data_IF_281930293703
#
_entry.id   IF_281930293703
#
_cell.length_a   1.000
_cell.length_b   1.000
_cell.length_c   1.000
_cell.angle_alpha   90.00
_cell.angle_beta   90.00
_cell.angle_gamma   90.00
#
_symmetry.space_group_name_H-M   'P 1'
#
loop_
_entity.id
_entity.type
_entity.pdbx_description
1 polymer ?
#
# COMPACT_ATOMS: atom_id res chain seq x y z
N UNK A 1 14.69 68.43 8.40
CA UNK A 1 14.54 67.76 6.98
C UNK A 1 14.44 66.44 7.74
N UNK A 2 13.11 65.80 7.41
CA UNK A 2 13.29 64.32 7.42
C UNK A 2 11.72 64.37 8.52
N UNK A 3 10.32 63.63 7.19
CA UNK A 3 9.72 63.59 7.52
C UNK A 3 9.45 61.89 7.65
N UNK A 4 9.22 61.16 9.40
CA UNK A 4 8.18 59.75 9.13
C UNK A 4 6.97 59.89 9.31
N UNK A 5 6.40 59.46 7.66
CA UNK A 5 5.30 58.98 7.51
C UNK A 5 4.76 57.67 8.06
N UNK A 6 3.85 57.59 9.11
CA UNK A 6 3.29 56.29 9.98
C UNK A 6 2.15 56.27 9.10
N UNK A 7 2.42 54.71 8.53
CA UNK A 7 1.36 54.30 7.74
C UNK A 7 0.58 53.43 8.93
N UNK A 8 -1.08 53.86 9.93
CA UNK A 8 -1.53 52.67 10.27
C UNK A 8 -2.37 52.18 9.19
N UNK A 9 -2.00 51.05 8.98
CA UNK A 9 -2.98 50.24 8.35
C UNK A 9 -3.87 49.57 9.02
N UNK A 10 -5.17 49.54 9.41
CA UNK A 10 -6.50 49.29 9.84
C UNK A 10 -6.57 47.90 9.34
N UNK A 11 -6.47 46.97 9.22
CA UNK A 11 -6.36 44.86 9.46
C UNK A 11 -8.22 45.04 10.12
N UNK A 12 -9.34 44.99 8.92
CA UNK A 12 -10.72 44.53 9.46
C UNK A 12 -10.22 43.18 9.45
N UNK A 13 -10.38 42.36 10.46
CA UNK A 13 -10.31 40.65 10.72
C UNK A 13 -11.60 40.81 10.16
N UNK A 14 -12.13 39.74 8.96
CA UNK A 14 -13.26 39.62 8.35
C UNK A 14 -13.55 37.97 8.46
N UNK A 15 -13.99 37.98 9.71
CA UNK A 15 -14.48 36.50 10.20
C UNK A 15 -15.32 35.61 9.29
N UNK A 16 -14.60 35.72 7.86
CA UNK A 16 -15.50 34.57 7.27
C UNK A 16 -14.55 33.46 7.37
N UNK A 17 -15.21 32.17 8.04
CA UNK A 17 -14.86 31.10 7.70
C UNK A 17 -14.15 30.75 6.50
N UNK A 18 -13.50 30.11 5.71
CA UNK A 18 -13.18 29.80 4.95
C UNK A 18 -13.65 28.28 4.85
N UNK A 19 -14.75 28.32 3.63
CA UNK A 19 -15.34 27.04 3.21
C UNK A 19 -14.54 27.27 1.88
N UNK A 20 -13.17 26.99 1.92
CA UNK A 20 -12.58 26.13 1.11
C UNK A 20 -12.72 24.84 0.67
N UNK A 21 -14.05 25.02 0.04
CA UNK A 21 -14.29 23.58 -0.85
C UNK A 21 -13.03 23.61 -2.10
N UNK A 22 -12.32 22.35 -1.68
CA UNK A 22 -11.01 21.91 -2.13
C UNK A 22 -11.59 20.95 -3.01
N UNK A 23 -11.34 22.60 -4.49
CA UNK A 23 -12.24 22.44 -5.31
C UNK A 23 -11.61 21.27 -6.53
N UNK A 24 -10.73 20.45 -6.00
CA UNK A 24 -9.75 19.78 -7.12
C UNK A 24 -9.70 18.53 -6.60
N UNK A 25 -10.37 18.10 -5.64
CA UNK A 25 -10.26 16.27 -5.15
C UNK A 25 -10.53 15.79 -6.21
N UNK A 26 -9.31 14.50 -6.79
CA UNK A 26 -10.73 13.46 -7.49
C UNK A 26 -11.33 12.72 -7.23
N UNK A 27 -12.06 11.89 -8.03
CA UNK A 27 -12.93 11.24 -7.77
C UNK A 27 -11.85 9.75 -7.21
N UNK A 28 -12.82 8.97 -6.45
CA UNK A 28 -12.22 8.47 -5.66
C UNK A 28 -12.56 6.90 -6.68
N UNK A 29 -12.06 6.36 -6.58
CA UNK A 29 -12.37 4.63 -7.44
C UNK A 29 -12.08 3.60 -6.81
N UNK A 30 -12.39 2.26 -7.53
CA UNK A 30 -12.45 1.09 -6.99
C UNK A 30 -11.03 0.36 -8.04
N UNK A 31 -10.00 -0.56 -7.25
CA UNK A 31 -9.29 -1.07 -8.34
C UNK A 31 -9.69 -2.10 -9.00
N UNK A 32 -9.45 -2.82 -9.77
CA UNK A 32 -10.04 -4.07 -10.53
C UNK A 32 -10.33 -5.20 -9.12
N UNK A 33 -11.51 -5.92 -9.38
CA UNK A 33 -11.54 -6.94 -8.58
C UNK A 33 -11.19 -8.44 -9.23
N UNK A 34 -10.30 -8.51 -10.19
CA UNK A 34 -9.35 -9.24 -10.45
C UNK A 34 -8.44 -8.70 -11.47
N UNK A 35 -7.10 -9.08 -10.69
CA UNK A 35 -5.59 -8.81 -11.48
C UNK A 35 -4.51 -9.60 -10.77
N UNK A 36 -3.41 -9.70 -11.93
CA UNK A 36 -2.19 -10.14 -11.34
C UNK A 36 -1.37 -8.83 -11.83
N UNK A 37 -0.28 -8.75 -11.36
CA UNK A 37 0.63 -7.85 -11.19
C UNK A 37 2.67 -8.02 -10.66
N UNK A 38 3.31 -7.62 -10.89
CA UNK A 38 4.58 -7.46 -10.36
C UNK A 38 4.51 -6.73 -9.04
N UNK A 39 5.28 -7.23 -8.13
CA UNK A 39 4.66 -6.66 -6.67
C UNK A 39 6.26 -6.42 -6.57
N UNK A 40 7.43 -4.91 -5.62
CA UNK A 40 8.36 -4.86 -5.06
C UNK A 40 7.94 -4.52 -3.65
N UNK A 41 8.46 -4.94 -2.78
CA UNK A 41 8.27 -4.52 -1.20
C UNK A 41 9.61 -3.87 -0.46
N UNK A 42 9.46 -3.32 0.01
CA UNK A 42 10.29 -2.67 0.87
C UNK A 42 10.19 -2.70 2.69
N UNK A 43 10.34 -3.76 3.48
CA UNK A 43 9.40 -3.59 4.94
C UNK A 43 10.96 -3.11 5.92
N UNK A 44 10.41 -2.94 6.89
CA UNK A 44 11.67 -2.54 8.11
C UNK A 44 10.41 -2.91 9.05
N UNK A 45 11.07 -3.24 10.19
CA UNK A 45 10.74 -3.37 11.67
C UNK A 45 11.48 -3.50 12.65
N UNK A 46 10.66 -2.81 14.23
CA UNK A 46 11.33 -2.40 14.90
C UNK A 46 10.93 -3.31 16.05
N UNK A 47 11.16 -4.55 16.91
CA UNK A 47 10.69 -5.44 17.46
C UNK A 47 10.55 -4.58 19.55
N UNK A 48 9.51 -4.97 19.63
CA UNK A 48 9.57 -4.43 21.28
C UNK A 48 10.78 -4.81 22.11
N UNK A 49 11.87 -5.64 21.67
CA UNK A 49 13.30 -5.69 22.26
C UNK A 49 14.50 -5.38 21.89
N UNK A 50 14.02 -4.01 20.75
CA UNK A 50 14.91 -2.88 19.94
C UNK A 50 15.53 -3.99 18.89
N UNK A 51 15.78 -4.74 19.07
CA UNK A 51 15.92 -5.35 17.68
C UNK A 51 15.18 -5.12 16.09
N UNK A 52 16.07 -5.17 14.83
CA UNK A 52 15.10 -4.36 13.85
C UNK A 52 15.19 -5.05 12.68
N UNK A 53 14.66 -5.35 11.95
CA UNK A 53 14.67 -6.23 10.70
C UNK A 53 14.32 -5.32 9.39
N UNK A 54 15.22 -5.44 8.37
CA UNK A 54 14.76 -5.09 6.87
C UNK A 54 14.55 -6.07 6.06
N UNK A 55 13.63 -6.19 4.75
CA UNK A 55 13.79 -6.83 3.53
C UNK A 55 13.04 -5.93 2.45
N UNK A 56 13.49 -6.86 1.49
CA UNK A 56 13.32 -6.34 0.32
C UNK A 56 12.29 -7.65 -0.69
N UNK A 57 11.84 -7.52 -1.37
CA UNK A 57 11.29 -8.60 -1.92
C UNK A 57 10.57 -8.48 -2.99
N UNK A 58 10.33 -9.26 -4.44
CA UNK A 58 9.79 -9.10 -5.46
C UNK A 58 8.68 -10.42 -5.44
N UNK A 59 7.92 -10.48 -5.66
CA UNK A 59 6.29 -10.70 -6.35
C UNK A 59 5.89 -10.95 -7.34
N UNK A 60 5.35 -12.07 -7.84
CA UNK A 60 4.33 -12.32 -8.85
C UNK A 60 3.17 -11.85 -7.96
N UNK A 61 2.38 -11.11 -8.02
CA UNK A 61 0.74 -10.79 -7.14
C UNK A 61 -0.41 -11.07 -7.75
N UNK A 62 -1.10 -11.72 -7.16
CA UNK A 62 -2.64 -12.17 -7.61
C UNK A 62 -3.70 -11.53 -6.42
N UNK A 63 -4.40 -11.00 -6.78
CA UNK A 63 -5.74 -10.59 -6.48
C UNK A 63 -7.09 -10.84 -7.07
N UNK A 64 -7.88 -11.32 -5.84
CA UNK A 64 -9.42 -11.40 -6.22
C UNK A 64 -10.06 -11.25 -5.06
N UNK A 65 -10.62 -9.99 -5.25
CA UNK A 65 -11.81 -9.61 -4.26
C UNK A 65 -12.94 -10.47 -4.36
N UNK A 66 -13.17 -11.00 -5.33
CA UNK A 66 -14.51 -11.95 -5.42
C UNK A 66 -14.83 -13.41 -4.75
N UNK A 67 -13.30 -13.97 -5.04
CA UNK A 67 -12.83 -15.30 -3.99
C UNK A 67 -12.19 -14.62 -2.93
N UNK A 68 -12.22 -13.26 -1.93
CA UNK A 68 -11.50 -12.87 -0.97
C UNK A 68 -10.01 -12.83 -1.14
N UNK A 69 -9.23 -13.41 -1.71
CA UNK A 69 -8.40 -13.95 -1.95
C UNK A 69 -6.67 -13.51 -2.17
N UNK A 70 -5.80 -13.23 -1.89
CA UNK A 70 -4.56 -12.73 -2.43
C UNK A 70 -3.41 -13.69 -2.41
N UNK A 71 -2.66 -13.73 -3.46
CA UNK A 71 -1.67 -14.42 -3.74
C UNK A 71 -0.20 -13.75 -4.03
N UNK A 72 0.94 -14.08 -3.21
CA UNK A 72 2.09 -13.28 -3.65
C UNK A 72 2.80 -14.69 -3.79
N UNK A 73 3.94 -14.70 -4.59
CA UNK A 73 4.96 -15.87 -4.75
C UNK A 73 5.99 -14.88 -5.54
N UNK A 74 7.15 -15.44 -4.59
CA UNK A 74 8.86 -14.52 -4.99
C UNK A 74 9.81 -14.94 -4.38
N UNK A 75 10.85 -13.77 -4.53
CA UNK A 75 12.25 -14.07 -3.60
C UNK A 75 11.99 -12.43 -2.88
N UNK A 76 12.28 -12.78 -1.39
CA UNK A 76 12.86 -11.89 -0.46
C UNK A 76 14.51 -11.87 -0.19
N UNK A 77 14.83 -10.59 0.45
CA UNK A 77 15.84 -10.49 0.68
C UNK A 77 16.45 -9.80 1.90
N UNK A 78 16.88 -10.15 3.19
CA UNK A 78 17.63 -9.91 4.10
C UNK A 78 18.29 -8.55 4.15
N UNK A 79 18.16 -7.63 5.08
CA UNK A 79 19.13 -6.85 4.84
C UNK A 79 19.97 -6.70 6.64
N UNK A 80 21.33 -6.46 6.33
CA UNK A 80 22.40 -6.38 5.47
C UNK A 80 22.71 -7.55 4.80
N UNK A 81 22.32 -8.64 4.84
CA UNK A 81 23.09 -10.34 5.08
C UNK A 81 22.70 -10.57 3.77
N UNK A 82 21.71 -9.74 2.95
CA UNK A 82 21.07 -10.75 1.59
C UNK A 82 20.90 -11.94 1.65
N UNK A 83 20.25 -12.40 2.54
CA UNK A 83 20.22 -13.81 2.28
C UNK A 83 18.78 -13.89 1.98
N UNK A 84 18.57 -14.96 0.70
CA UNK A 84 17.53 -15.05 -0.17
C UNK A 84 16.73 -16.10 0.45
N UNK A 85 15.63 -15.68 0.40
CA UNK A 85 14.48 -17.16 0.55
C UNK A 85 13.11 -17.28 -0.46
N UNK A 86 12.93 -17.94 -0.65
CA UNK A 86 11.68 -18.38 -2.01
C UNK A 86 11.07 -18.41 -0.89
N UNK A 87 9.79 -16.91 -1.10
CA UNK A 87 8.59 -16.94 -0.22
C UNK A 87 7.20 -17.25 -1.02
N UNK A 88 6.09 -17.60 -0.30
CA UNK A 88 4.83 -17.48 -0.94
C UNK A 88 3.78 -17.19 0.15
N UNK A 89 3.25 -16.07 -0.14
CA UNK A 89 2.35 -15.60 0.96
C UNK A 89 0.79 -16.05 0.28
N UNK A 90 0.14 -16.47 0.99
CA UNK A 90 -1.66 -16.67 0.85
C UNK A 90 -2.33 -16.06 1.56
N UNK A 91 -3.04 -15.35 1.23
CA UNK A 91 -4.00 -14.01 2.40
C UNK A 91 -5.20 -14.76 1.84
N UNK A 92 -6.40 -15.15 3.19
CA UNK A 92 -8.04 -14.95 2.83
C UNK A 92 -8.51 -13.71 3.90
N UNK A 93 -8.90 -13.06 2.69
CA UNK A 93 -9.76 -11.72 3.17
C UNK A 93 -10.91 -12.26 4.06
N UNK A 94 -11.36 -13.16 3.36
CA UNK A 94 -12.55 -13.88 4.25
C UNK A 94 -12.62 -14.15 6.14
N UNK A 95 -11.67 -15.53 5.75
CA UNK A 95 -11.56 -15.29 7.39
C UNK A 95 -10.45 -14.45 8.46
N UNK A 96 -9.65 -13.54 7.35
CA UNK A 96 -8.56 -12.81 8.17
C UNK A 96 -7.40 -13.97 8.15
N UNK A 97 -7.05 -14.83 7.47
CA UNK A 97 -5.87 -15.78 7.54
C UNK A 97 -4.80 -15.24 6.28
N UNK A 98 -3.82 -15.69 6.81
CA UNK A 98 -2.51 -15.29 6.03
C UNK A 98 -1.65 -17.01 6.51
N UNK A 99 -1.05 -16.90 5.51
CA UNK A 99 -0.11 -18.01 5.26
C UNK A 99 1.17 -17.75 4.43
N UNK A 100 2.36 -17.76 5.08
CA UNK A 100 3.68 -17.58 4.88
C UNK A 100 4.36 -19.03 4.60
N UNK A 101 5.18 -19.61 3.52
CA UNK A 101 5.14 -20.76 3.39
C UNK A 101 6.55 -20.16 2.60
N UNK A 102 7.91 -20.81 3.66
CA UNK A 102 9.23 -20.88 3.15
C UNK A 102 9.15 -22.21 2.48
N UNK A 103 9.28 -21.90 0.80
CA UNK A 103 9.47 -22.82 0.17
C UNK A 103 11.07 -23.26 0.44
N UNK A 104 12.30 -22.59 0.51
CA UNK A 104 13.02 -23.59 0.80
C UNK A 104 13.38 -24.38 2.22
N UNK A 105 13.02 -23.80 3.36
CA UNK A 105 12.93 -24.45 4.73
C UNK A 105 11.76 -25.43 4.68
N UNK A 106 11.11 -25.47 3.58
CA UNK A 106 9.78 -26.23 3.46
C UNK A 106 8.92 -26.28 4.99
N UNK A 107 8.78 -25.05 5.59
CA UNK A 107 8.08 -24.32 6.63
C UNK A 107 6.86 -23.53 6.38
N UNK A 108 5.39 -23.83 7.20
CA UNK A 108 4.30 -22.78 6.71
C UNK A 108 4.20 -22.20 8.29
N UNK A 109 3.84 -20.93 8.08
CA UNK A 109 3.59 -20.14 9.48
C UNK A 109 2.48 -19.82 8.81
N UNK A 110 1.20 -19.53 10.31
CA UNK A 110 -0.14 -18.80 9.92
C UNK A 110 -0.20 -17.59 10.92
N UNK A 111 -0.65 -16.93 10.40
CA UNK A 111 -1.10 -15.74 11.42
C UNK A 111 -2.36 -15.17 10.67
N UNK A 112 -3.25 -13.87 11.68
CA UNK A 112 -3.83 -13.16 11.36
C UNK A 112 -3.98 -12.28 10.77
N UNK A 113 -4.31 -11.56 9.85
CA UNK A 113 -4.16 -10.31 8.92
C UNK A 113 -4.33 -8.98 9.98
N UNK A 114 -3.55 -8.41 10.00
CA UNK A 114 -3.64 -7.40 10.81
C UNK A 114 -4.72 -6.35 10.26
N UNK A 115 -4.81 -6.24 8.81
CA UNK A 115 -5.14 -5.38 7.86
C UNK A 115 -5.67 -6.06 6.75
N UNK A 116 -7.52 -6.14 6.45
CA UNK A 116 -7.54 -6.08 5.18
C UNK A 116 -7.19 -5.09 4.28
N UNK A 117 -6.71 -5.42 2.95
CA UNK A 117 -6.21 -4.65 1.81
C UNK A 117 -7.82 -3.90 1.16
N UNK A 118 -7.90 -2.47 0.85
CA UNK A 118 -8.83 -1.81 0.53
C UNK A 118 -9.17 -2.25 -0.61
N UNK A 119 -10.87 -2.40 -1.25
CA UNK A 119 -10.64 -2.38 -3.15
C UNK A 119 -11.09 -1.09 -3.68
N UNK A 120 -11.72 -0.12 -2.76
CA UNK A 120 -12.40 1.48 -2.96
C UNK A 120 -11.48 2.52 -2.09
N UNK A 121 -10.82 3.43 -2.54
CA UNK A 121 -10.57 4.52 -1.93
C UNK A 121 -12.01 4.33 -1.04
N UNK A 122 -11.37 5.08 0.44
CA UNK A 122 -12.50 4.85 1.26
C UNK A 122 -12.88 6.19 1.19
N UNK A 123 -14.46 6.25 1.66
CA UNK A 123 -14.88 8.23 1.76
C UNK A 123 -14.28 8.45 2.73
N UNK A 124 -13.84 7.83 3.58
CA UNK A 124 -13.17 8.52 5.12
C UNK A 124 -11.43 8.93 4.49
N UNK A 125 -11.41 8.49 3.70
CA UNK A 125 -9.72 8.78 2.85
C UNK A 125 -9.34 10.41 2.64
N UNK A 126 -8.75 11.15 3.39
CA UNK A 126 -8.08 12.26 2.79
C UNK A 126 -7.06 12.32 1.36
N UNK A 127 -7.63 13.27 0.46
CA UNK A 127 -6.25 13.17 -0.84
C UNK A 127 -5.51 14.22 -0.33
N UNK A 128 -3.95 13.75 -0.86
CA UNK A 128 -3.11 14.29 0.36
C UNK A 128 -2.41 15.34 -1.12
N UNK A 129 -2.27 14.31 -2.35
CA UNK A 129 -1.94 15.11 -3.69
C UNK A 129 -1.94 14.36 -5.18
N UNK A 130 -1.53 14.66 -5.98
CA UNK A 130 -1.19 14.21 -6.80
C UNK A 130 0.08 14.11 -7.79
N UNK A 131 1.03 13.10 -8.55
CA UNK A 131 2.27 13.11 -9.15
C UNK A 131 1.65 12.72 -10.26
N UNK A 132 3.64 13.22 -10.69
CA UNK A 132 3.60 12.25 -12.19
C UNK A 132 4.59 11.69 -12.64
N UNK A 133 4.63 10.16 -12.78
CA UNK A 133 5.66 9.55 -13.17
C UNK A 133 5.74 10.15 -15.14
N UNK A 134 7.62 9.93 -15.52
CA UNK A 134 7.42 10.25 -16.94
C UNK A 134 7.71 11.23 -17.42
N UNK A 135 7.35 11.72 -18.65
CA UNK A 135 7.87 12.83 -19.63
C UNK A 135 6.32 12.65 -21.08
N UNK A 136 6.04 13.87 -21.04
CA UNK A 136 5.67 14.71 -22.15
C UNK A 136 4.25 13.94 -21.96
N UNK A 137 4.03 12.93 -23.02
CA UNK A 137 2.96 12.15 -23.72
C UNK A 137 3.06 10.87 -23.06
N UNK A 138 4.00 10.42 -22.11
CA UNK A 138 4.72 9.09 -21.94
C UNK A 138 4.37 9.69 -20.66
N UNK A 139 3.22 9.17 -19.68
CA UNK A 139 3.57 9.57 -18.39
C UNK A 139 2.33 8.83 -17.55
N UNK A 140 2.36 8.72 -16.45
CA UNK A 140 1.31 7.86 -15.71
C UNK A 140 0.94 9.52 -14.92
N UNK A 141 -0.34 9.65 -14.09
CA UNK A 141 -0.90 10.64 -13.15
C UNK A 141 -1.34 9.55 -12.17
N UNK A 142 -0.73 9.65 -11.30
CA UNK A 142 -1.15 9.00 -9.77
C UNK A 142 -1.98 10.05 -8.97
N UNK A 143 -3.07 9.54 -8.14
CA UNK A 143 -3.54 10.10 -6.68
C UNK A 143 -3.43 9.78 -5.26
N UNK A 144 -2.39 10.47 -4.77
CA UNK A 144 -2.01 9.66 -3.54
C UNK A 144 -3.28 9.91 -2.46
N UNK A 145 -3.60 8.84 -1.92
CA UNK A 145 -4.53 9.33 -0.62
C UNK A 145 -4.11 8.59 0.93
N UNK A 146 -4.34 9.50 1.37
CA UNK A 146 -4.06 8.57 2.86
C UNK A 146 -4.92 8.41 3.52
N UNK A 147 -5.34 6.95 4.25
CA UNK A 147 -6.00 6.02 4.37
C UNK A 147 -6.19 5.40 5.85
N UNK A 148 -6.72 6.04 7.06
CA UNK A 148 -6.47 5.79 8.41
C UNK A 148 -7.05 4.42 8.46
N UNK A 149 -6.42 3.51 8.76
CA UNK A 149 -6.89 2.45 9.57
C UNK A 149 -6.74 1.93 11.38
N UNK A 150 -6.68 1.21 11.67
CA UNK A 150 -6.95 0.95 13.14
C UNK A 150 -5.57 1.36 14.02
N UNK A 151 -4.88 0.48 13.66
CA UNK A 151 -3.21 0.25 14.15
C UNK A 151 -2.45 0.73 13.23
N UNK A 152 -2.93 1.35 11.46
CA UNK A 152 -1.94 1.55 10.66
C UNK A 152 -2.59 2.73 10.13
N UNK A 153 -1.46 3.60 9.34
CA UNK A 153 -1.73 4.27 8.22
C UNK A 153 -1.23 4.11 6.97
N UNK A 154 -1.81 4.79 6.04
CA UNK A 154 -1.43 3.89 5.10
C UNK A 154 -1.55 5.28 4.09
N UNK A 155 -0.57 5.46 2.89
CA UNK A 155 -0.43 6.16 1.97
C UNK A 155 -0.53 5.19 0.42
N UNK A 156 -1.97 4.91 0.31
CA UNK A 156 -2.02 4.91 -1.25
C UNK A 156 -2.40 5.18 -2.93
N UNK A 157 -1.62 4.97 -3.39
CA UNK A 157 -1.80 5.92 -4.78
C UNK A 157 -2.02 5.16 -5.91
N UNK A 158 -3.31 5.97 -6.97
CA UNK A 158 -3.83 5.06 -7.64
C UNK A 158 -4.17 5.86 -9.03
N UNK A 159 -3.91 5.61 -10.52
CA UNK A 159 -3.62 5.75 -11.54
C UNK A 159 -5.46 6.48 -11.48
N UNK A 160 -4.95 7.53 -12.13
CA UNK A 160 -6.04 8.73 -12.65
C UNK A 160 -6.69 8.52 -13.87
N UNK A 161 -5.94 7.95 -14.45
CA UNK A 161 -6.81 7.26 -16.30
C UNK A 161 -8.42 6.55 -16.06
N UNK A 162 -8.78 6.36 -15.15
CA UNK A 162 -10.02 5.65 -14.62
C UNK A 162 -10.27 4.05 -14.51
N UNK A 163 -8.92 3.77 -14.59
CA UNK A 163 -8.59 2.17 -14.35
C UNK A 163 -8.33 2.06 -13.19
N UNK A 164 -7.96 2.89 -12.24
CA UNK A 164 -7.78 3.01 -10.76
C UNK A 164 -6.44 2.20 -10.40
N UNK A 165 -5.32 1.81 -11.09
CA UNK A 165 -4.20 1.03 -10.62
C UNK A 165 -3.69 1.37 -9.76
N UNK A 166 -3.43 0.41 -8.32
CA UNK A 166 -2.89 0.89 -7.62
C UNK A 166 -1.19 0.74 -8.00
N UNK A 167 -0.44 2.52 -7.94
CA UNK A 167 0.82 2.20 -8.07
C UNK A 167 1.81 1.96 -7.25
N UNK A 168 1.63 2.51 -6.05
CA UNK A 168 2.25 2.50 -5.04
C UNK A 168 1.80 2.44 -3.38
N UNK A 169 2.11 1.74 -2.75
CA UNK A 169 1.52 2.00 -1.40
C UNK A 169 2.06 1.86 0.00
N UNK A 170 1.70 2.55 0.69
CA UNK A 170 3.05 2.79 1.98
C UNK A 170 2.34 3.03 3.24
N UNK A 171 2.26 1.48 4.02
CA UNK A 171 1.51 1.42 5.15
C UNK A 171 2.30 1.72 6.22
N UNK A 172 2.47 2.50 7.28
CA UNK A 172 2.75 2.76 8.30
C UNK A 172 1.86 2.36 9.79
N UNK A 173 2.78 1.01 10.67
CA UNK A 173 1.92 0.45 12.10
C UNK A 173 2.97 1.27 13.15
N UNK A 174 2.34 1.14 14.03
CA UNK A 174 2.94 1.38 15.20
C UNK A 174 3.73 1.16 16.21
N UNK A 175 3.03 -0.04 16.12
CA UNK A 175 2.90 -1.14 17.40
C UNK A 175 3.00 -2.78 16.81
N UNK A 176 3.82 -3.46 16.31
CA UNK A 176 5.22 -2.90 16.00
C UNK A 176 5.52 -1.84 15.49
N UNK A 177 6.33 -0.89 15.56
CA UNK A 177 6.86 -0.01 14.06
C UNK A 177 6.82 -0.80 13.00
N UNK A 178 6.22 -0.67 12.48
CA UNK A 178 6.38 -1.41 10.51
C UNK A 178 6.07 -0.30 9.74
N UNK A 179 7.39 -0.56 8.72
CA UNK A 179 7.00 0.47 7.70
C UNK A 179 7.30 -0.50 6.58
N UNK A 180 6.16 -0.45 5.46
CA UNK A 180 6.13 -1.40 4.49
C UNK A 180 5.96 -0.29 3.30
N UNK A 181 6.71 -0.72 2.09
CA UNK A 181 6.56 0.36 1.25
C UNK A 181 6.70 -0.62 0.09
N UNK A 182 5.49 -0.98 -0.64
CA UNK A 182 5.25 -1.57 -2.29
C UNK A 182 4.77 -0.77 -3.41
N UNK A 183 5.28 -1.34 -4.89
CA UNK A 183 5.37 -0.74 -6.06
C UNK A 183 4.55 -1.30 -6.85
N UNK A 184 3.73 -1.13 -7.35
CA UNK A 184 2.93 -1.98 -8.68
C UNK A 184 3.49 -2.13 -10.16
N UNK A 185 4.13 -3.22 -10.87
CA UNK A 185 4.32 -3.26 -11.88
C UNK A 185 3.42 -4.37 -13.08
N UNK A 186 3.72 -4.50 -14.04
CA UNK A 186 3.23 -5.37 -15.20
C UNK A 186 1.61 -5.91 -14.97
N UNK A 187 0.79 -4.87 -14.32
CA UNK A 187 -0.54 -4.89 -14.36
C UNK A 187 -1.28 -5.38 -15.41
N UNK A 188 -1.84 -6.57 -14.89
CA UNK A 188 -3.52 -7.01 -15.93
C UNK A 188 -4.20 -7.60 -15.50
N UNK A 189 -5.51 -6.93 -15.79
CA UNK A 189 -6.74 -7.06 -15.34
C UNK A 189 -7.43 -8.40 -15.56
N UNK A 190 -6.76 -9.11 -15.25
CA UNK A 190 -7.01 -10.87 -14.57
C UNK A 190 -6.05 -11.81 -13.98
N UNK A 191 -6.48 -12.66 -13.45
CA UNK A 191 -5.60 -13.38 -12.72
C UNK A 191 -4.64 -14.80 -13.87
N UNK A 192 -3.55 -14.53 -13.67
CA UNK A 192 -2.55 -15.19 -15.14
C UNK A 192 -2.43 -16.25 -14.02
N UNK A 193 -1.90 -16.74 -13.17
CA UNK A 193 -1.68 -17.95 -12.44
C UNK A 193 -2.59 -18.27 -11.46
N UNK A 194 -3.92 -18.41 -11.25
CA UNK A 194 -4.89 -19.66 -10.52
C UNK A 194 -4.13 -20.34 -9.11
N UNK A 195 -3.16 -20.96 -9.83
CA UNK A 195 -2.66 -22.35 -8.31
C UNK A 195 -1.62 -20.99 -7.49
N UNK A 196 -1.52 -20.15 -7.64
CA UNK A 196 -1.04 -19.09 -6.28
C UNK A 196 -1.96 -18.93 -4.97
N UNK A 197 -3.28 -19.37 -5.33
CA UNK A 197 -4.05 -19.27 -4.06
C UNK A 197 -4.14 -20.36 -3.74
N UNK A 198 -3.29 -21.68 -3.90
CA UNK A 198 -3.47 -23.49 -3.43
C UNK A 198 -2.44 -23.24 -2.36
N UNK A 199 -3.00 -23.71 -0.76
CA UNK A 199 -2.74 -23.59 0.27
C UNK A 199 -1.97 -24.89 -0.10
N UNK A 200 -0.70 -25.46 -0.01
CA UNK A 200 -0.16 -26.50 -0.18
C UNK A 200 -0.17 -27.54 1.14
N UNK A 201 -0.10 -29.25 0.87
CA UNK A 201 -0.40 -29.91 1.86
C UNK A 201 -0.12 -29.80 3.19
N UNK A 202 1.64 -29.75 3.14
CA UNK A 202 2.31 -29.36 4.01
C UNK A 202 2.15 -28.05 5.06
N UNK A 203 1.17 -27.09 4.21
CA UNK A 203 0.76 -26.30 5.20
C UNK A 203 -0.29 -26.58 6.61
N UNK A 204 -0.76 -27.98 6.11
CA UNK A 204 -2.08 -28.34 7.21
C UNK A 204 -1.38 -28.25 8.47
N UNK A 205 -0.92 -28.38 9.40
CA UNK A 205 0.38 -28.52 10.09
C UNK A 205 0.97 -26.89 10.29
N UNK A 206 0.16 -25.53 9.76
CA UNK A 206 1.15 -24.59 9.91
C UNK A 206 1.26 -24.24 11.29
N UNK A 207 2.25 -23.65 11.81
CA UNK A 207 2.70 -23.23 12.88
C UNK A 207 2.34 -22.15 13.05
#
# INVERSE_FOLDING_TARGET
MFYCVVFAIIITAVNGKPTTSLKNEPERCCIPTQFSSQLSTATSMVFPDGTTFASYAYYNFSYDSDRGLVGMKGVSFSVPDQQKSDVWIIENMNDGQIYVIDEDAKKCYKSTMPIKPFHCIPDTATYVHSFTYGYGDKKIIGDTWRIQKDEAVDYATVSRDGRCILLTDNTFFQNPTVVDAMTTTDFVAQIDDPSIFDIPAECKNAI
#
